data_IF_514607423509
#
_entry.id   IF_514607423509
#
_cell.length_a   1.000
_cell.length_b   1.000
_cell.length_c   1.000
_cell.angle_alpha   90.00
_cell.angle_beta   90.00
_cell.angle_gamma   90.00
#
_symmetry.space_group_name_H-M   'P 1'
#
loop_
_entity.id
_entity.type
_entity.pdbx_description
1 polymer ?
#
# COMPACT_ATOMS: atom_id res chain seq x y z
N UNK A 1 -9.21 -27.07 -40.07
CA UNK A 1 -8.47 -25.72 -40.34
C UNK A 1 -8.59 -24.97 -38.99
N UNK A 2 -7.32 -24.73 -38.75
CA UNK A 2 -7.01 -23.47 -37.63
C UNK A 2 -8.02 -22.45 -37.35
N UNK A 3 -8.76 -22.62 -36.17
CA UNK A 3 -9.70 -21.65 -35.92
C UNK A 3 -9.36 -19.67 -36.49
N UNK A 4 -7.92 -20.04 -36.03
CA UNK A 4 -7.41 -18.31 -35.84
C UNK A 4 -5.93 -18.19 -37.06
N UNK A 5 -6.03 -17.29 -37.75
CA UNK A 5 -4.79 -17.56 -38.61
C UNK A 5 -3.29 -17.25 -37.45
N UNK A 6 -2.01 -17.84 -37.87
CA UNK A 6 -0.91 -17.32 -37.24
C UNK A 6 -0.50 -15.99 -36.77
N UNK A 7 0.05 -15.96 -35.86
CA UNK A 7 0.71 -14.82 -35.23
C UNK A 7 2.22 -14.72 -35.34
N UNK A 8 2.37 -13.65 -35.83
CA UNK A 8 4.42 -13.30 -35.78
C UNK A 8 4.67 -12.86 -34.31
N UNK A 9 6.10 -13.15 -33.72
CA UNK A 9 6.56 -12.25 -32.56
C UNK A 9 6.65 -10.77 -32.60
N UNK A 10 7.06 -10.38 -33.65
CA UNK A 10 7.22 -9.32 -33.55
C UNK A 10 6.34 -8.07 -33.75
N UNK A 11 5.00 -8.70 -34.39
CA UNK A 11 3.61 -8.01 -34.70
C UNK A 11 2.68 -8.31 -33.66
N UNK A 12 2.91 -9.42 -32.95
CA UNK A 12 1.89 -9.90 -31.41
C UNK A 12 2.12 -8.75 -30.71
N UNK A 13 4.04 -7.89 -30.41
CA UNK A 13 4.47 -7.38 -29.42
C UNK A 13 4.79 -5.91 -29.69
N UNK A 14 4.18 -5.91 -30.95
CA UNK A 14 4.26 -4.51 -31.31
C UNK A 14 5.88 -4.05 -31.23
N UNK A 15 6.68 -4.46 -31.49
CA UNK A 15 8.28 -4.41 -31.56
C UNK A 15 8.86 -3.55 -32.40
N UNK A 16 7.91 -3.17 -33.69
CA UNK A 16 8.62 -1.93 -34.62
C UNK A 16 7.79 -0.41 -33.82
N UNK A 17 7.13 -0.01 -33.13
CA UNK A 17 6.52 0.67 -31.87
C UNK A 17 7.29 0.68 -31.14
N UNK A 18 7.81 -0.28 -29.99
CA UNK A 18 8.48 -0.59 -28.68
C UNK A 18 9.81 0.08 -29.08
N UNK A 19 10.59 -0.60 -29.70
CA UNK A 19 12.03 -0.62 -30.42
C UNK A 19 12.41 0.91 -31.34
N UNK A 20 11.31 1.68 -31.92
CA UNK A 20 11.56 2.95 -32.37
C UNK A 20 11.39 4.15 -31.65
N UNK A 21 11.16 4.19 -30.03
CA UNK A 21 10.54 4.93 -29.07
C UNK A 21 11.97 6.08 -28.61
N UNK A 22 12.76 5.45 -28.73
CA UNK A 22 13.72 5.87 -28.35
C UNK A 22 14.65 6.80 -28.68
N UNK A 23 13.84 8.49 -28.46
CA UNK A 23 14.74 9.52 -29.12
C UNK A 23 16.00 9.92 -28.16
N UNK A 24 16.61 10.58 -28.66
CA UNK A 24 18.05 10.68 -27.47
C UNK A 24 17.62 12.56 -27.93
N UNK A 25 17.39 13.70 -26.94
CA UNK A 25 17.42 14.61 -26.86
C UNK A 25 19.10 15.50 -27.46
N UNK A 26 19.65 14.53 -26.87
CA UNK A 26 21.34 15.12 -26.52
C UNK A 26 21.93 14.92 -27.98
N UNK A 27 21.63 13.96 -28.70
CA UNK A 27 21.80 13.76 -30.50
C UNK A 27 21.03 15.05 -31.15
N UNK A 28 20.25 15.53 -30.60
CA UNK A 28 18.96 16.51 -31.59
C UNK A 28 19.56 17.69 -31.07
N UNK A 29 20.31 17.91 -30.62
CA UNK A 29 20.62 19.34 -30.09
C UNK A 29 21.84 19.62 -29.76
N UNK A 30 22.64 19.10 -29.73
CA UNK A 30 24.23 18.41 -29.65
C UNK A 30 25.07 17.53 -29.66
N UNK A 31 26.24 17.15 -28.65
CA UNK A 31 26.64 15.76 -29.34
C UNK A 31 26.17 14.71 -28.42
N UNK A 32 25.83 13.78 -28.94
CA UNK A 32 24.92 12.60 -28.45
C UNK A 32 25.63 11.98 -27.08
N UNK A 33 24.95 12.19 -26.19
CA UNK A 33 25.21 11.27 -24.84
C UNK A 33 24.67 10.32 -24.47
N UNK A 34 25.87 9.21 -24.20
CA UNK A 34 25.75 7.43 -24.38
C UNK A 34 24.72 6.98 -23.42
N UNK A 35 24.85 7.48 -22.39
CA UNK A 35 24.35 7.43 -21.17
C UNK A 35 22.76 8.04 -21.81
N UNK A 36 22.35 8.53 -22.00
CA UNK A 36 20.98 9.58 -21.95
C UNK A 36 20.00 8.15 -23.00
N UNK A 37 20.39 7.17 -23.37
CA UNK A 37 19.81 6.15 -24.16
C UNK A 37 19.20 4.84 -23.04
N UNK A 38 20.00 5.06 -22.10
CA UNK A 38 19.69 4.28 -20.83
C UNK A 38 18.74 4.56 -20.01
N UNK A 39 19.33 6.28 -19.65
CA UNK A 39 18.07 6.39 -19.13
C UNK A 39 16.28 6.69 -19.53
N UNK A 40 16.45 6.73 -20.99
CA UNK A 40 15.03 6.21 -21.86
C UNK A 40 14.56 4.83 -21.49
N UNK A 41 15.25 4.27 -21.62
CA UNK A 41 15.31 2.71 -21.79
C UNK A 41 14.57 2.19 -20.32
N UNK A 42 15.37 2.87 -19.04
CA UNK A 42 15.41 2.28 -17.52
C UNK A 42 13.57 3.25 -17.76
N UNK A 43 13.14 4.12 -17.44
CA UNK A 43 11.76 5.05 -17.90
C UNK A 43 11.03 4.58 -18.40
N UNK A 44 10.87 3.66 -19.91
CA UNK A 44 10.04 3.13 -20.53
C UNK A 44 9.79 1.60 -19.92
N UNK A 45 10.46 1.08 -19.21
CA UNK A 45 10.33 -0.21 -18.66
C UNK A 45 9.83 0.21 -17.43
N UNK A 46 10.42 1.11 -17.02
CA UNK A 46 8.79 1.34 -15.54
C UNK A 46 7.60 1.50 -16.06
N UNK A 47 7.70 2.42 -17.31
CA UNK A 47 5.97 2.71 -17.68
C UNK A 47 5.51 1.55 -18.19
N UNK A 48 6.23 0.39 -18.61
CA UNK A 48 5.33 -0.57 -19.18
C UNK A 48 4.93 -1.16 -18.04
N UNK A 49 5.85 -1.92 -16.85
CA UNK A 49 5.49 -1.78 -15.88
C UNK A 49 4.24 -1.09 -14.77
N UNK A 50 4.05 0.01 -14.67
CA UNK A 50 3.11 0.58 -14.53
C UNK A 50 1.92 0.27 -15.02
N UNK A 51 1.85 0.62 -16.38
CA UNK A 51 1.00 0.06 -17.30
C UNK A 51 0.12 -1.67 -16.75
N UNK A 52 1.21 -2.33 -16.23
CA UNK A 52 0.83 -3.96 -15.73
C UNK A 52 0.17 -3.92 -14.54
N UNK A 53 0.74 -3.08 -13.45
CA UNK A 53 -0.02 -2.63 -12.43
C UNK A 53 -0.93 -2.05 -12.39
N UNK A 54 -1.51 -1.56 -13.46
CA UNK A 54 -2.53 -0.32 -13.30
C UNK A 54 -3.68 -1.73 -13.60
N UNK A 55 -3.44 -2.79 -14.99
CA UNK A 55 -4.28 -3.11 -15.52
C UNK A 55 -4.88 -4.38 -14.45
N UNK A 56 -3.61 -4.95 -13.46
CA UNK A 56 -4.50 -5.40 -12.28
C UNK A 56 -5.05 -5.23 -11.44
N UNK A 57 -5.13 -3.62 -10.78
CA UNK A 57 -5.39 -2.95 -10.06
C UNK A 57 -7.13 -2.88 -10.23
N UNK A 58 -6.90 -2.37 -11.57
CA UNK A 58 -8.45 -2.34 -12.19
C UNK A 58 -9.22 -3.38 -12.69
N UNK A 59 -8.94 -4.58 -12.45
CA UNK A 59 -9.48 -5.72 -12.60
C UNK A 59 -9.59 -6.43 -11.26
N UNK A 60 -8.85 -5.84 -10.04
CA UNK A 60 -8.79 -6.13 -8.53
C UNK A 60 -10.22 -5.07 -8.57
N UNK A 61 -10.28 -4.20 -8.49
CA UNK A 61 -11.06 -2.63 -8.65
C UNK A 61 -12.34 -3.11 -8.76
N UNK A 62 -12.65 -3.45 -10.45
CA UNK A 62 -14.13 -4.38 -10.33
C UNK A 62 -14.27 -4.94 -9.98
N UNK A 63 -13.77 -6.35 -9.28
CA UNK A 63 -14.44 -7.38 -8.53
C UNK A 63 -14.71 -7.16 -7.37
N UNK A 64 -14.22 -5.79 -6.70
CA UNK A 64 -15.14 -5.55 -5.19
C UNK A 64 -15.93 -4.25 -5.52
N UNK A 65 -15.75 -3.28 -6.88
CA UNK A 65 -16.93 -2.55 -7.25
C UNK A 65 -18.70 -3.43 -6.51
N UNK A 66 -18.82 -4.29 -6.52
CA UNK A 66 -20.36 -4.60 -6.55
C UNK A 66 -20.54 -4.68 -5.27
N UNK A 67 -21.91 -4.82 -4.68
CA UNK A 67 -22.74 -4.87 -3.02
C UNK A 67 -21.73 -6.46 -2.72
N UNK A 68 -22.54 -7.46 -3.50
CA UNK A 68 -21.96 -8.64 -3.50
C UNK A 68 -20.71 -9.13 -4.32
N UNK A 69 -20.06 -9.79 -3.39
CA UNK A 69 -18.36 -9.94 -3.76
C UNK A 69 -18.63 -11.32 -3.80
N UNK A 70 -18.60 -12.05 -4.94
CA UNK A 70 -18.42 -13.55 -5.13
C UNK A 70 -16.93 -13.77 -4.27
N UNK A 71 -17.02 -14.91 -3.26
CA UNK A 71 -15.72 -15.59 -2.61
C UNK A 71 -14.87 -15.92 -3.85
N UNK A 72 -14.93 -16.71 -4.88
CA UNK A 72 -13.69 -16.84 -5.93
C UNK A 72 -13.04 -15.92 -6.10
N UNK A 73 -13.53 -14.48 -6.07
CA UNK A 73 -13.01 -13.10 -6.18
C UNK A 73 -11.12 -13.12 -5.39
N UNK A 74 -11.99 -13.44 -4.71
CA UNK A 74 -10.75 -12.99 -3.18
C UNK A 74 -9.29 -14.00 -3.49
N UNK A 75 -9.71 -15.13 -4.06
CA UNK A 75 -8.49 -16.04 -4.36
C UNK A 75 -7.71 -15.68 -5.83
N UNK A 76 -8.21 -14.85 -6.87
CA UNK A 76 -7.78 -14.25 -7.53
C UNK A 76 -7.68 -12.71 -7.34
N UNK A 77 -8.02 -12.40 -6.48
CA UNK A 77 -7.68 -10.78 -6.43
C UNK A 77 -6.25 -10.92 -5.05
N UNK A 78 -5.89 -11.94 -4.28
CA UNK A 78 -4.86 -12.36 -3.61
C UNK A 78 -3.46 -12.69 -4.60
N UNK A 79 -3.86 -13.58 -6.05
CA UNK A 79 -3.19 -13.40 -6.92
C UNK A 79 -2.59 -12.62 -8.28
N UNK A 80 -3.64 -11.39 -8.08
CA UNK A 80 -3.06 -10.29 -8.74
C UNK A 80 -2.39 -9.35 -7.79
N UNK A 81 -2.87 -9.42 -6.43
CA UNK A 81 -1.93 -8.48 -6.10
C UNK A 81 -0.45 -9.19 -5.54
N UNK A 82 -0.60 -10.26 -5.13
CA UNK A 82 0.94 -10.86 -5.26
C UNK A 82 1.63 -10.44 -6.56
N UNK A 83 1.22 -10.63 -8.01
CA UNK A 83 1.62 -10.27 -8.60
C UNK A 83 2.25 -9.00 -8.82
N UNK A 84 1.42 -7.40 -8.58
CA UNK A 84 1.90 -6.50 -7.95
C UNK A 84 3.25 -6.52 -7.50
N UNK A 85 3.00 -6.90 -6.10
CA UNK A 85 4.37 -7.24 -5.25
C UNK A 85 5.59 -7.43 -5.98
N UNK A 86 5.43 -8.84 -6.97
CA UNK A 86 6.92 -9.15 -7.41
C UNK A 86 7.00 -7.94 -9.06
N UNK A 87 5.81 -7.27 -9.36
CA UNK A 87 6.36 -5.82 -10.20
C UNK A 87 6.92 -5.20 -8.95
N UNK A 88 6.49 -4.49 -8.07
CA UNK A 88 7.66 -3.62 -7.42
C UNK A 88 8.86 -3.86 -7.13
N UNK A 89 8.49 -4.84 -6.63
CA UNK A 89 10.51 -5.93 -5.79
C UNK A 89 11.06 -5.77 -7.27
N UNK A 90 10.93 -6.15 -8.06
CA UNK A 90 11.82 -5.76 -10.02
C UNK A 90 11.72 -4.29 -9.90
N UNK A 91 11.12 -3.76 -9.89
CA UNK A 91 10.93 -2.34 -9.55
C UNK A 91 11.91 -1.44 -9.33
N UNK A 92 11.96 -1.84 -7.48
CA UNK A 92 13.08 -1.68 -6.68
C UNK A 92 14.76 -2.49 -7.04
N UNK A 93 14.37 -3.22 -7.64
CA UNK A 93 15.63 -3.49 -7.78
C UNK A 93 16.62 -2.85 -9.85
N UNK A 94 15.36 -2.96 -10.34
CA UNK A 94 16.00 -2.21 -11.43
C UNK A 94 16.36 -0.53 -11.06
N UNK A 95 16.78 0.32 -10.23
CA UNK A 95 17.07 1.36 -9.73
C UNK A 95 18.62 0.77 -10.20
N UNK A 96 19.33 0.03 -9.82
CA UNK A 96 20.55 -0.46 -9.95
C UNK A 96 20.82 -0.37 -10.78
N UNK A 97 20.33 -0.86 -12.27
CA UNK A 97 20.62 -0.50 -13.49
C UNK A 97 20.86 1.11 -13.96
N UNK A 98 20.22 1.58 -13.06
CA UNK A 98 20.45 3.31 -13.78
C UNK A 98 21.39 3.89 -12.31
N UNK A 99 21.68 3.47 -11.33
CA UNK A 99 22.91 3.76 -10.74
C UNK A 99 24.47 3.38 -11.17
N UNK A 100 24.35 2.86 -12.67
CA UNK A 100 25.63 2.55 -13.44
C UNK A 100 26.16 3.37 -13.92
N UNK A 101 24.74 4.52 -14.56
CA UNK A 101 25.34 6.12 -15.00
C UNK A 101 25.98 6.76 -13.94
N UNK A 102 26.97 7.23 -14.24
CA UNK A 102 27.69 8.13 -13.27
C UNK A 102 27.15 9.48 -13.06
N UNK A 103 27.14 10.68 -12.35
CA UNK A 103 26.65 12.04 -12.06
C UNK A 103 26.92 12.56 -13.10
N UNK A 104 28.61 12.57 -13.55
CA UNK A 104 29.09 13.18 -14.64
C UNK A 104 28.36 13.07 -16.07
N UNK A 105 28.09 11.56 -16.45
CA UNK A 105 27.52 11.45 -17.79
C UNK A 105 25.97 12.05 -17.33
N UNK A 106 25.08 11.67 -16.62
CA UNK A 106 24.28 12.31 -16.74
C UNK A 106 24.07 13.64 -16.66
N UNK A 107 25.38 14.77 -16.17
CA UNK A 107 25.27 16.24 -16.56
C UNK A 107 25.12 16.49 -17.68
N UNK A 108 25.68 15.62 -18.43
CA UNK A 108 25.78 16.06 -20.36
C UNK A 108 24.70 16.27 -21.05
N UNK A 109 23.57 15.28 -20.63
CA UNK A 109 21.87 15.39 -20.70
C UNK A 109 20.95 16.24 -20.13
N UNK A 110 21.17 16.28 -18.78
CA UNK A 110 20.38 16.57 -18.01
C UNK A 110 19.53 17.80 -18.47
N UNK A 111 20.47 19.08 -19.29
CA UNK A 111 19.93 20.28 -19.60
C UNK A 111 18.92 20.31 -20.54
N UNK A 112 19.15 19.03 -21.33
CA UNK A 112 17.51 19.02 -22.56
C UNK A 112 16.59 18.44 -21.97
N UNK A 113 16.79 17.86 -20.77
CA UNK A 113 15.55 16.95 -19.74
C UNK A 113 14.54 18.31 -19.36
N UNK A 114 15.25 19.55 -19.26
CA UNK A 114 14.11 20.25 -18.27
C UNK A 114 12.88 21.25 -18.79
N UNK A 115 12.15 21.51 -18.70
CA UNK A 115 11.61 20.75 -17.03
C UNK A 115 10.81 19.58 -16.99
N UNK A 116 11.20 18.71 -17.67
CA UNK A 116 10.58 17.33 -17.71
C UNK A 116 11.32 16.45 -16.19
N UNK A 117 10.11 15.94 -15.09
CA UNK A 117 10.66 15.33 -14.35
C UNK A 117 9.52 13.99 -13.95
N UNK A 118 9.86 13.27 -13.36
CA UNK A 118 8.99 11.94 -12.82
C UNK A 118 7.75 12.63 -12.11
N UNK A 119 7.44 13.67 -11.56
CA UNK A 119 6.25 14.24 -11.44
C UNK A 119 5.04 14.56 -12.62
N UNK A 120 5.63 14.07 -13.63
CA UNK A 120 4.62 13.88 -14.54
C UNK A 120 4.72 12.43 -15.48
N UNK A 121 4.86 11.40 -13.96
CA UNK A 121 4.64 10.22 -14.40
C UNK A 121 2.81 10.17 -14.25
N UNK A 122 2.27 9.87 -15.27
CA UNK A 122 0.90 9.74 -15.04
C UNK A 122 0.19 8.77 -14.83
N UNK A 123 1.22 7.60 -15.11
CA UNK A 123 0.98 6.15 -14.43
C UNK A 123 1.23 6.29 -12.99
N UNK A 124 2.35 6.44 -12.66
CA UNK A 124 2.53 6.55 -11.45
C UNK A 124 1.40 7.25 -10.38
N UNK A 125 0.69 8.67 -10.90
CA UNK A 125 -0.47 8.91 -10.29
C UNK A 125 -1.95 8.51 -10.30
N UNK A 126 -1.84 7.60 -10.93
CA UNK A 126 -2.90 6.71 -11.65
C UNK A 126 -3.45 5.48 -10.41
N UNK A 127 -1.76 5.33 -9.92
CA UNK A 127 -1.54 3.88 -9.15
C UNK A 127 -1.51 4.53 -7.59
N UNK A 128 -1.29 5.64 -7.08
CA UNK A 128 -1.46 6.06 -6.17
C UNK A 128 -3.19 6.23 -5.61
N UNK A 129 -3.85 7.44 -6.87
CA UNK A 129 -5.29 7.31 -6.72
C UNK A 129 -5.95 6.12 -6.93
N UNK A 130 -5.60 5.11 -7.28
CA UNK A 130 -6.49 3.69 -7.62
C UNK A 130 -6.28 3.12 -5.97
N UNK A 131 -5.03 3.16 -5.64
CA UNK A 131 -4.66 2.17 -4.17
C UNK A 131 -5.64 3.21 -2.92
N UNK A 132 -5.91 4.48 -3.49
CA UNK A 132 -6.47 5.46 -2.56
C UNK A 132 -5.63 6.27 -1.96
N UNK A 133 -4.43 6.69 -2.47
CA UNK A 133 -3.35 7.50 -1.27
C UNK A 133 -4.70 9.01 -1.45
N UNK A 134 -4.44 9.82 -0.52
CA UNK A 134 -5.63 10.37 0.37
C UNK A 134 -4.63 11.90 -0.40
N UNK A 135 -5.33 12.62 -1.19
CA UNK A 135 -5.04 14.10 -1.46
C UNK A 135 -4.48 15.22 -0.68
N UNK A 136 -4.96 14.91 0.47
CA UNK A 136 -4.41 15.56 1.51
C UNK A 136 -2.97 15.41 1.87
N UNK A 137 -2.76 14.20 1.51
CA UNK A 137 -1.45 13.37 1.89
C UNK A 137 -0.30 13.79 0.97
N UNK A 138 -0.96 14.26 -0.24
CA UNK A 138 0.05 14.42 -1.16
C UNK A 138 0.60 16.16 -0.98
N UNK A 139 2.11 16.12 -0.69
CA UNK A 139 2.78 17.50 -0.57
C UNK A 139 2.53 18.57 -1.80
N UNK A 140 1.90 19.38 -1.76
CA UNK A 140 1.40 20.86 -2.40
C UNK A 140 3.57 21.03 -3.00
N UNK A 141 3.61 21.18 -4.43
CA UNK A 141 4.46 21.70 -5.09
C UNK A 141 4.05 22.88 -5.85
N UNK A 142 5.07 24.07 -5.11
CA UNK A 142 4.96 25.40 -5.56
C UNK A 142 3.44 26.20 -6.15
N UNK A 143 3.43 25.76 -4.41
CA UNK A 143 1.29 25.95 -4.02
C UNK A 143 -0.04 25.52 -5.12
N UNK A 144 1.01 24.79 -5.65
CA UNK A 144 -0.16 24.26 -7.07
C UNK A 144 -0.10 22.36 -6.77
N UNK A 145 -1.50 22.07 -7.08
CA UNK A 145 -1.77 20.75 -6.74
C UNK A 145 -1.20 19.71 -7.81
N UNK A 146 -0.82 18.41 -7.49
CA UNK A 146 -0.23 17.59 -8.37
C UNK A 146 -0.45 17.61 -10.12
N UNK A 147 -2.22 17.76 -10.30
CA UNK A 147 -2.39 17.90 -11.74
C UNK A 147 -2.00 18.94 -12.57
N UNK A 148 -1.69 19.95 -11.91
CA UNK A 148 -1.23 21.42 -12.74
C UNK A 148 0.01 21.11 -13.65
N UNK A 149 0.49 19.50 -13.54
CA UNK A 149 1.84 19.23 -13.99
C UNK A 149 1.57 18.86 -15.54
N UNK A 150 0.58 18.28 -15.81
CA UNK A 150 -0.11 17.41 -16.47
C UNK A 150 -0.96 17.91 -17.93
N UNK A 151 -1.28 17.77 -19.08
CA UNK A 151 -2.12 18.07 -20.33
C UNK A 151 -3.49 18.14 -19.49
N UNK A 152 -4.70 18.62 -19.91
CA UNK A 152 -5.68 19.02 -20.00
C UNK A 152 -6.47 17.57 -19.73
N UNK A 153 -6.07 16.60 -21.11
CA UNK A 153 -6.84 15.07 -20.82
C UNK A 153 -6.59 14.34 -19.64
N UNK A 154 -4.96 14.71 -19.44
CA UNK A 154 -4.36 13.76 -18.17
C UNK A 154 -5.22 14.25 -17.05
N UNK A 155 -4.99 15.62 -16.76
CA UNK A 155 -5.99 16.71 -15.74
C UNK A 155 -7.29 15.72 -15.56
N UNK A 156 -8.32 15.25 -16.40
CA UNK A 156 -9.71 14.98 -16.69
C UNK A 156 -9.40 13.58 -15.67
N UNK A 157 -8.65 12.49 -16.74
CA UNK A 157 -8.73 11.48 -16.15
C UNK A 157 -7.71 11.15 -14.79
N UNK A 158 -7.12 12.44 -14.38
CA UNK A 158 -6.66 12.15 -13.06
C UNK A 158 -7.39 12.31 -11.73
N UNK A 159 -8.21 13.53 -12.29
CA UNK A 159 -9.72 13.71 -12.11
C UNK A 159 -10.66 13.05 -11.62
N UNK A 160 -10.82 12.31 -12.60
CA UNK A 160 -11.89 10.70 -12.67
C UNK A 160 -11.24 9.61 -11.39
N UNK A 161 -9.84 10.13 -11.53
CA UNK A 161 -9.37 8.67 -10.88
C UNK A 161 -9.36 9.01 -9.49
N UNK A 162 -9.75 9.90 -8.95
CA UNK A 162 -10.12 10.22 -7.78
C UNK A 162 -11.39 10.12 -7.38
N UNK A 163 -12.01 10.52 -8.12
CA UNK A 163 -14.05 10.78 -7.96
C UNK A 163 -14.58 9.28 -7.79
N UNK A 164 -13.64 8.16 -8.49
CA UNK A 164 -13.93 7.05 -8.64
C UNK A 164 -13.67 6.25 -7.39
N UNK A 165 -14.15 4.99 -6.80
CA UNK A 165 -13.86 4.18 -5.76
C UNK A 165 -12.58 3.68 -5.35
N UNK A 166 -11.51 4.02 -4.88
CA UNK A 166 -10.17 3.38 -5.00
C UNK A 166 -10.69 2.05 -4.26
N UNK A 167 -9.43 0.96 -4.17
CA UNK A 167 -9.01 -0.17 -3.92
C UNK A 167 -9.15 0.07 -2.11
N UNK A 168 -8.96 1.02 -1.32
CA UNK A 168 -9.04 1.50 -0.25
C UNK A 168 -10.32 1.59 0.35
N UNK A 169 -11.15 2.34 -0.35
CA UNK A 169 -12.28 2.42 0.07
C UNK A 169 -13.62 0.97 -0.52
N UNK A 170 -13.04 0.12 -1.14
CA UNK A 170 -13.73 -0.78 -1.62
C UNK A 170 -13.31 -1.81 -0.98
N UNK A 171 -12.92 -2.18 -0.61
CA UNK A 171 -11.63 -3.05 0.89
C UNK A 171 -12.01 -2.37 2.19
N UNK A 172 -12.87 -1.68 2.68
CA UNK A 172 -13.25 -0.76 3.75
C UNK A 172 -14.34 -1.18 3.93
N UNK A 173 -15.16 -1.27 2.88
CA UNK A 173 -16.59 -1.23 2.26
C UNK A 173 -17.00 -2.97 2.43
N UNK A 174 -15.69 -3.94 2.30
CA UNK A 174 -15.82 -5.29 2.38
C UNK A 174 -15.60 -5.61 3.54
N UNK A 175 -14.43 -5.10 4.38
CA UNK A 175 -14.25 -5.27 5.62
C UNK A 175 -15.75 -5.05 6.45
N UNK A 176 -16.60 -4.21 6.02
CA UNK A 176 -17.85 -3.83 6.76
C UNK A 176 -18.44 -4.68 6.68
N UNK A 177 -18.68 -5.57 6.04
CA UNK A 177 -19.51 -6.52 5.29
C UNK A 177 -19.12 -8.23 6.00
N UNK A 178 -18.16 -8.08 7.52
CA UNK A 178 -17.82 -9.51 7.41
C UNK A 178 -18.55 -10.09 8.58
N UNK A 179 -19.48 -10.91 8.36
CA UNK A 179 -20.48 -11.67 8.66
C UNK A 179 -20.53 -12.30 10.11
N UNK A 180 -18.85 -12.41 10.56
CA UNK A 180 -18.49 -13.27 12.00
C UNK A 180 -18.36 -12.22 12.70
N UNK A 181 -18.49 -11.30 12.86
CA UNK A 181 -18.22 -10.16 13.85
C UNK A 181 -19.44 -10.29 15.13
N UNK A 182 -20.57 -10.87 15.04
CA UNK A 182 -21.66 -11.01 15.71
C UNK A 182 -22.44 -12.65 15.20
N UNK A 183 -22.93 -13.18 16.65
CA UNK A 183 -24.02 -14.28 16.34
C UNK A 183 -24.79 -14.14 17.61
N UNK A 184 -25.67 -15.58 17.77
CA UNK A 184 -26.75 -15.44 19.23
C UNK A 184 -25.86 -16.01 20.28
N UNK A 185 -25.20 -14.94 21.21
CA UNK A 185 -24.42 -14.74 22.17
C UNK A 185 -23.07 -14.64 21.96
N UNK A 186 -22.64 -14.76 20.83
CA UNK A 186 -21.28 -14.11 20.87
C UNK A 186 -21.07 -12.48 20.03
N UNK A 187 -20.18 -11.63 20.26
CA UNK A 187 -20.15 -10.58 19.54
C UNK A 187 -18.58 -10.44 20.11
N UNK A 188 -17.63 -10.44 19.04
CA UNK A 188 -16.43 -10.76 18.69
C UNK A 188 -15.98 -9.25 19.55
N UNK A 189 -16.34 -8.83 19.88
CA UNK A 189 -16.10 -6.86 19.94
C UNK A 189 -16.02 -6.77 21.96
N UNK A 190 -16.99 -7.45 22.47
CA UNK A 190 -17.00 -7.59 24.12
C UNK A 190 -16.40 -8.52 24.28
N UNK A 191 -16.12 -9.83 23.52
CA UNK A 191 -15.10 -10.94 23.92
C UNK A 191 -13.27 -10.29 24.04
N UNK A 192 -13.14 -9.51 23.12
CA UNK A 192 -11.74 -8.90 22.58
C UNK A 192 -11.70 -8.38 23.63
N UNK A 193 -12.28 -7.40 23.78
CA UNK A 193 -12.65 -6.04 24.77
C UNK A 193 -12.05 -7.04 26.07
N UNK A 194 -12.82 -8.13 26.97
CA UNK A 194 -12.77 -8.43 27.84
C UNK A 194 -11.19 -9.01 27.91
N UNK A 195 -11.01 -10.05 26.95
CA UNK A 195 -9.59 -10.51 26.93
C UNK A 195 -8.81 -9.80 26.96
N UNK A 196 -8.36 -8.42 26.37
CA UNK A 196 -7.52 -7.22 26.44
C UNK A 196 -7.47 -6.78 28.14
N UNK A 197 -8.63 -6.34 28.47
CA UNK A 197 -8.81 -6.11 30.39
C UNK A 197 -7.97 -6.50 30.73
N UNK A 198 -8.55 -8.15 30.36
CA UNK A 198 -7.42 -9.59 31.41
C UNK A 198 -6.42 -9.58 31.79
N UNK A 199 -5.77 -9.63 29.87
CA UNK A 199 -4.62 -9.71 29.74
C UNK A 199 -3.47 -8.19 30.80
N UNK A 200 -3.89 -6.75 30.43
CA UNK A 200 -3.82 -5.91 30.58
C UNK A 200 -3.95 -5.65 32.62
N UNK A 201 -4.60 -6.27 33.15
CA UNK A 201 -4.60 -6.31 34.17
C UNK A 201 -3.92 -7.80 35.00
N UNK A 202 -3.42 -8.54 34.25
CA UNK A 202 -2.74 -9.96 34.54
C UNK A 202 -0.80 -9.51 34.62
N UNK A 203 -0.87 -8.54 33.54
CA UNK A 203 0.52 -7.73 33.28
C UNK A 203 0.73 -6.61 33.65
N UNK A 204 0.08 -5.83 34.62
CA UNK A 204 0.04 -5.23 35.83
C UNK A 204 0.43 -5.97 36.76
N UNK A 205 -0.27 -6.81 37.00
CA UNK A 205 0.26 -7.83 38.28
C UNK A 205 1.48 -8.24 38.16
N UNK A 206 1.90 -8.57 37.03
CA UNK A 206 3.69 -9.35 36.84
C UNK A 206 4.50 -8.07 36.91
N UNK A 207 4.42 -7.02 36.36
CA UNK A 207 4.79 -5.53 36.88
C UNK A 207 5.22 -5.14 38.26
N UNK A 208 4.14 -5.56 39.05
CA UNK A 208 3.68 -4.61 40.85
C UNK A 208 4.67 -6.04 41.31
N UNK A 209 4.37 -7.59 40.77
CA UNK A 209 4.96 -8.41 41.54
C UNK A 209 6.45 -8.80 41.21
N UNK A 210 6.89 -8.24 40.20
CA UNK A 210 8.29 -8.74 39.97
C UNK A 210 9.44 -7.99 40.91
N UNK A 211 10.13 -9.17 41.83
CA UNK A 211 10.97 -8.96 42.58
C UNK A 211 12.37 -8.38 41.99
N UNK A 212 12.74 -8.43 40.63
CA UNK A 212 14.43 -8.51 40.15
C UNK A 212 14.15 -6.47 39.66
N UNK A 213 13.06 -6.05 39.70
CA UNK A 213 13.21 -4.83 39.38
C UNK A 213 12.90 -3.73 40.27
N UNK A 214 13.91 -2.40 39.93
CA UNK A 214 14.08 -1.22 41.08
C UNK A 214 12.69 -0.97 41.14
N UNK A 215 12.51 0.13 41.93
CA UNK A 215 11.14 0.59 42.51
C UNK A 215 10.67 1.82 41.37
N UNK A 216 12.13 2.53 40.82
CA UNK A 216 11.58 3.31 39.73
C UNK A 216 11.66 3.09 38.38
N UNK A 217 12.66 1.70 38.46
CA UNK A 217 11.85 1.19 37.16
C UNK A 217 10.43 0.51 36.96
N UNK A 218 9.87 -0.01 38.01
CA UNK A 218 8.70 -0.35 38.05
C UNK A 218 7.74 0.90 37.90
N UNK A 219 8.30 2.05 37.95
CA UNK A 219 6.74 3.10 37.84
C UNK A 219 7.23 3.34 36.71
N UNK A 220 8.37 3.39 36.14
CA UNK A 220 8.30 3.52 34.56
C UNK A 220 7.41 2.39 33.71
N UNK A 221 7.69 1.50 33.91
CA UNK A 221 6.86 0.31 33.71
C UNK A 221 5.38 0.10 34.09
N UNK A 222 5.05 0.23 34.87
CA UNK A 222 3.45 0.79 35.04
C UNK A 222 3.35 2.00 34.34
N UNK A 223 3.96 3.40 34.17
CA UNK A 223 3.31 4.54 33.12
C UNK A 223 3.37 3.64 31.85
N UNK A 224 4.49 3.01 31.33
CA UNK A 224 4.29 2.59 30.09
C UNK A 224 2.94 1.82 30.19
N UNK A 225 2.94 0.94 30.75
CA UNK A 225 1.51 0.20 30.82
C UNK A 225 0.32 0.47 30.97
N UNK A 226 0.44 2.01 31.65
CA UNK A 226 -1.12 2.71 31.82
C UNK A 226 -1.40 3.68 30.24
N UNK A 227 -0.09 3.29 29.41
CA UNK A 227 -0.51 4.48 28.10
C UNK A 227 -1.28 3.36 27.10
N UNK A 228 -0.13 1.96 27.28
CA UNK A 228 -0.65 1.34 26.42
C UNK A 228 -2.43 0.52 26.92
N UNK A 229 -2.83 0.53 28.06
CA UNK A 229 -4.02 0.99 28.34
C UNK A 229 -4.91 1.72 27.62
N UNK A 230 -4.51 3.25 27.73
CA UNK A 230 -5.13 4.14 27.16
C UNK A 230 -5.21 3.88 25.86
N UNK A 231 -4.13 3.44 24.69
CA UNK A 231 -3.92 3.16 23.01
C UNK A 231 -5.39 2.06 22.78
N UNK A 232 -5.37 1.17 23.41
CA UNK A 232 -6.35 -0.02 23.74
C UNK A 232 -7.61 0.38 24.13
N UNK A 233 -7.91 1.56 24.67
CA UNK A 233 -9.20 2.18 25.00
C UNK A 233 -10.11 2.82 24.24
N UNK A 234 -9.14 3.53 22.93
CA UNK A 234 -9.18 4.31 22.14
C UNK A 234 -9.63 3.49 21.16
N UNK A 235 -9.15 2.26 20.75
CA UNK A 235 -9.65 1.01 19.63
C UNK A 235 -11.35 0.97 20.56
N UNK A 236 -11.58 1.00 21.55
CA UNK A 236 -12.99 0.33 22.58
C UNK A 236 -14.09 1.77 22.26
N UNK A 237 -13.91 2.93 21.25
CA UNK A 237 -14.76 3.96 22.21
C UNK A 237 -15.18 4.35 20.51
N UNK A 238 -16.17 4.14 19.98
CA UNK A 238 -16.60 4.25 18.51
C UNK A 238 -16.12 6.07 17.94
N UNK A 239 -16.89 6.63 19.09
CA UNK A 239 -17.11 8.21 19.25
C UNK A 239 -15.34 9.00 19.12
N UNK A 240 -14.90 8.36 19.73
CA UNK A 240 -12.99 8.49 19.97
C UNK A 240 -12.31 8.17 18.69
N UNK A 241 -12.63 6.93 18.15
CA UNK A 241 -12.21 6.02 16.67
C UNK A 241 -12.57 7.26 15.51
N UNK A 242 -14.23 8.05 15.55
CA UNK A 242 -14.59 8.94 14.52
C UNK A 242 -14.13 10.28 14.76
N UNK A 243 -13.70 10.38 15.75
CA UNK A 243 -12.66 11.90 16.12
C UNK A 243 -11.14 11.50 15.42
N UNK A 244 -10.59 10.66 15.52
CA UNK A 244 -9.74 10.23 14.96
C UNK A 244 -9.24 9.99 13.44
N UNK A 245 -10.38 9.63 13.20
CA UNK A 245 -10.36 9.39 11.06
C UNK A 245 -11.50 11.25 11.01
N UNK A 246 -12.10 11.66 11.43
CA UNK A 246 -12.21 13.10 11.27
C UNK A 246 -11.03 13.77 11.22
N UNK A 247 -10.15 13.70 12.20
CA UNK A 247 -8.89 14.52 11.73
C UNK A 247 -7.49 13.74 11.40
N UNK A 248 -7.84 12.86 10.28
CA UNK A 248 -7.18 11.74 9.41
C UNK A 248 -6.09 11.38 9.75
N UNK A 249 -5.85 10.89 11.16
CA UNK A 249 -5.03 10.24 12.17
C UNK A 249 -5.38 8.62 12.06
N UNK A 250 -6.88 8.30 11.77
CA UNK A 250 -6.94 7.14 11.02
C UNK A 250 -7.86 7.22 9.51
N UNK A 251 -8.24 6.22 9.19
CA UNK A 251 -8.94 6.10 7.50
C UNK A 251 -9.82 5.31 7.64
N UNK A 252 -9.69 4.13 8.13
CA UNK A 252 -10.68 2.81 8.28
C UNK A 252 -11.88 3.34 9.22
N UNK A 253 -12.86 2.62 8.86
CA UNK A 253 -14.40 3.23 9.86
C UNK A 253 -13.88 1.73 10.64
N UNK A 254 -14.95 2.63 12.19
CA UNK A 254 -14.52 1.65 13.35
C UNK A 254 -15.16 0.14 12.45
N UNK A 255 -16.31 -0.24 12.07
CA UNK A 255 -16.06 -1.37 11.94
C UNK A 255 -15.19 -1.98 11.01
N UNK A 256 -14.63 -1.64 9.79
CA UNK A 256 -13.57 -2.22 9.02
C UNK A 256 -12.79 -2.26 9.82
N UNK A 257 -12.51 -1.59 10.65
CA UNK A 257 -11.43 -1.69 11.49
C UNK A 257 -11.11 -3.12 12.65
N UNK A 258 -12.35 -3.23 13.14
CA UNK A 258 -12.83 -4.56 14.06
C UNK A 258 -12.35 -5.94 12.85
N UNK A 259 -13.24 -5.87 11.78
CA UNK A 259 -13.00 -7.06 10.46
C UNK A 259 -11.92 -7.06 10.55
N UNK A 260 -10.84 -6.03 9.60
CA UNK A 260 -9.50 -6.64 10.24
C UNK A 260 -8.73 -7.18 11.19
N UNK A 261 -9.03 -6.51 12.13
CA UNK A 261 -8.42 -6.96 13.27
C UNK A 261 -9.20 -8.76 13.57
N UNK A 262 -10.09 -9.00 13.35
CA UNK A 262 -11.03 -10.47 13.56
C UNK A 262 -10.03 -11.49 12.52
N UNK A 263 -10.01 -11.10 11.50
CA UNK A 263 -8.70 -11.22 10.41
C UNK A 263 -7.50 -11.68 10.78
N UNK A 264 -6.95 -10.95 11.25
CA UNK A 264 -5.60 -10.79 11.78
C UNK A 264 -5.69 -11.85 12.44
N UNK A 265 -6.39 -11.78 14.17
CA UNK A 265 -6.42 -12.65 15.07
C UNK A 265 -6.94 -14.00 15.04
N UNK A 266 -8.13 -14.47 13.55
CA UNK A 266 -8.31 -15.43 13.62
C UNK A 266 -7.58 -15.98 12.08
N UNK A 267 -6.21 -15.62 11.61
CA UNK A 267 -5.80 -15.96 10.76
C UNK A 267 -6.11 -17.52 9.79
N UNK A 268 -5.47 -18.30 11.15
CA UNK A 268 -5.64 -19.92 10.90
C UNK A 268 -7.35 -20.02 10.64
N UNK A 269 -8.04 -19.59 10.81
CA UNK A 269 -9.27 -20.44 9.91
C UNK A 269 -9.55 -20.66 8.90
N UNK A 270 -10.12 -21.93 8.30
CA UNK A 270 -9.81 -21.91 6.81
C UNK A 270 -10.53 -20.65 5.89
N UNK A 271 -11.33 -19.84 6.53
CA UNK A 271 -11.99 -19.19 5.60
C UNK A 271 -11.96 -17.96 5.56
N UNK A 272 -10.39 -17.72 6.40
CA UNK A 272 -10.19 -16.33 7.15
C UNK A 272 -8.40 -16.21 6.69
N UNK A 273 -8.13 -17.66 5.53
CA UNK A 273 -6.78 -17.76 4.93
C UNK A 273 -6.69 -16.75 4.11
N UNK A 274 -7.56 -16.50 2.79
CA UNK A 274 -7.46 -15.72 1.76
C UNK A 274 -7.77 -14.52 2.42
N UNK A 275 -8.50 -13.94 2.76
CA UNK A 275 -8.74 -12.89 3.39
C UNK A 275 -7.67 -12.24 4.15
N UNK A 276 -6.68 -13.09 4.89
CA UNK A 276 -5.73 -12.52 5.62
C UNK A 276 -4.66 -12.30 5.00
N UNK A 277 -4.18 -13.29 4.00
CA UNK A 277 -3.13 -12.66 2.55
C UNK A 277 -3.53 -11.79 1.71
N UNK A 278 -5.09 -11.20 1.48
CA UNK A 278 -5.30 -10.08 0.61
C UNK A 278 -5.02 -8.95 1.30
N UNK A 279 -4.89 -8.94 3.01
CA UNK A 279 -4.61 -7.71 3.82
C UNK A 279 -3.35 -7.69 3.73
N UNK A 280 -2.89 -8.32 4.11
CA UNK A 280 -1.17 -8.35 4.28
C UNK A 280 -0.65 -8.13 2.74
N UNK A 281 -0.96 -8.34 1.70
CA UNK A 281 -0.71 -7.78 0.24
C UNK A 281 -0.98 -6.42 0.21
N UNK A 282 -1.78 -5.87 0.36
CA UNK A 282 -2.12 -4.48 0.51
C UNK A 282 -1.02 -3.64 1.32
N UNK A 283 -0.44 -4.33 2.56
CA UNK A 283 0.43 -3.37 3.60
C UNK A 283 1.77 -3.83 2.87
N UNK A 284 1.78 -5.36 1.75
CA UNK A 284 3.58 -5.20 1.05
C UNK A 284 3.62 -4.14 0.02
N UNK A 285 1.97 -3.69 -0.49
CA UNK A 285 2.50 -2.87 -2.10
C UNK A 285 2.71 -2.07 -0.69
N UNK A 286 2.35 -1.13 -0.55
CA UNK A 286 2.82 0.30 -0.10
C UNK A 286 3.98 -0.13 0.87
N UNK A 287 4.10 -0.77 1.75
CA UNK A 287 6.05 -0.99 1.94
C UNK A 287 6.79 -1.27 0.62
N UNK A 288 6.18 -1.50 -0.30
CA UNK A 288 7.33 -1.57 -1.50
C UNK A 288 7.00 -0.33 -2.28
N UNK A 289 6.23 0.36 -2.41
CA UNK A 289 6.34 1.56 -2.70
C UNK A 289 7.22 2.45 -2.20
N UNK A 290 6.98 2.74 -0.56
CA UNK A 290 7.57 3.16 0.28
C UNK A 290 9.66 2.98 0.35
N UNK A 291 9.50 1.75 0.19
CA UNK A 291 10.99 1.34 -0.60
C UNK A 291 11.14 2.00 -1.71
N UNK A 292 10.35 1.70 -3.16
CA UNK A 292 10.76 2.40 -4.07
C UNK A 292 11.09 3.97 -4.00
N UNK A 293 10.03 4.75 -3.59
CA UNK A 293 10.63 6.25 -2.88
C UNK A 293 11.66 6.43 -2.70
N UNK A 294 12.11 5.71 -1.01
CA UNK A 294 13.27 5.76 -0.77
C UNK A 294 14.54 5.70 -2.07
N UNK A 295 14.54 4.33 -1.89
CA UNK A 295 15.62 3.98 -3.19
C UNK A 295 16.09 5.26 -4.44
N UNK A 296 14.45 5.36 -4.83
CA UNK A 296 14.85 5.88 -5.79
C UNK A 296 15.20 7.78 -5.11
N UNK A 297 15.32 8.27 -3.88
CA UNK A 297 15.79 9.41 -3.52
C UNK A 297 17.14 9.49 -3.39
N UNK A 298 17.69 8.05 -2.78
CA UNK A 298 19.08 7.95 -2.41
C UNK A 298 19.44 7.86 -3.97
N UNK A 299 19.12 7.49 -4.75
CA UNK A 299 19.70 7.68 -6.88
C UNK A 299 19.83 8.84 -6.84
N UNK A 300 18.65 9.68 -6.90
CA UNK A 300 18.64 11.04 -7.05
C UNK A 300 20.01 11.78 -6.06
N UNK A 301 19.52 11.85 -4.53
CA UNK A 301 21.05 12.69 -4.34
C UNK A 301 22.23 12.30 -4.47
N UNK A 302 22.53 10.81 -5.02
CA UNK A 302 23.50 10.34 -5.86
C UNK A 302 24.12 11.12 -7.22
N UNK A 303 23.03 11.26 -8.21
CA UNK A 303 23.25 11.71 -9.42
C UNK A 303 23.03 13.27 -9.24
N UNK A 304 22.59 14.26 -8.40
CA UNK A 304 22.71 15.23 -8.40
C UNK A 304 22.74 16.11 -7.04
N UNK A 305 23.05 15.85 -5.93
CA UNK A 305 23.70 15.80 -4.60
C UNK A 305 22.28 16.97 -4.22
N UNK A 306 22.71 18.06 -3.46
CA UNK A 306 21.51 19.28 -3.41
C UNK A 306 21.17 20.10 -4.20
N UNK A 307 21.30 19.38 -5.57
CA UNK A 307 20.92 20.45 -6.47
C UNK A 307 19.21 20.10 -6.85
N UNK A 308 18.84 21.44 -7.16
CA UNK A 308 17.35 21.55 -7.36
C UNK A 308 17.04 20.72 -8.59
N UNK A 309 15.57 19.74 -8.73
CA UNK A 309 15.37 18.87 -9.58
C UNK A 309 14.95 19.74 -10.66
N UNK A 310 14.82 18.86 -11.74
CA UNK A 310 14.75 19.45 -13.39
C UNK A 310 13.35 19.69 -13.35
N UNK A 311 12.03 19.11 -12.08
CA UNK A 311 10.75 19.71 -11.56
C UNK A 311 10.54 21.04 -10.85
N UNK A 312 11.75 21.58 -10.76
CA UNK A 312 11.53 22.50 -9.62
C UNK A 312 11.33 22.73 -8.69
N UNK A 313 11.89 21.47 -7.94
CA UNK A 313 11.60 20.87 -6.42
C UNK A 313 12.92 20.86 -5.70
N UNK A 314 13.63 21.04 -4.52
CA UNK A 314 14.41 20.78 -3.63
C UNK A 314 14.94 19.20 -3.58
N UNK A 315 14.38 18.99 -4.73
CA UNK A 315 15.44 17.59 -5.18
C UNK A 315 15.06 16.15 -4.00
N UNK A 316 15.92 16.11 -3.31
CA UNK A 316 16.28 14.82 -2.24
C UNK A 316 15.42 15.02 -1.50
N UNK A 317 15.32 16.15 -0.71
CA UNK A 317 14.61 16.72 0.69
C UNK A 317 12.83 16.81 0.13
N UNK A 318 12.32 16.91 -1.15
CA UNK A 318 11.04 16.76 -1.71
C UNK A 318 11.07 15.12 -0.98
N UNK A 319 11.87 14.63 -2.33
CA UNK A 319 11.09 13.33 -2.08
C UNK A 319 11.32 12.14 -0.91
N UNK A 320 12.47 12.58 -0.32
CA UNK A 320 12.35 12.02 1.17
C UNK A 320 11.02 12.01 1.74
N UNK A 321 10.15 13.45 1.79
CA UNK A 321 9.08 13.80 2.61
C UNK A 321 8.49 13.11 2.09
N UNK A 322 7.96 12.67 0.49
CA UNK A 322 6.83 11.76 0.19
C UNK A 322 7.44 10.35 0.74
N UNK A 323 8.19 9.85 1.19
CA UNK A 323 8.50 8.58 1.66
C UNK A 323 7.39 8.35 2.85
N UNK A 324 7.31 9.34 3.72
CA UNK A 324 6.60 9.31 5.08
C UNK A 324 5.20 9.89 5.17
N UNK A 325 4.80 10.63 4.32
CA UNK A 325 3.23 11.16 3.89
C UNK A 325 2.38 10.21 2.94
N UNK A 326 3.36 9.21 2.50
CA UNK A 326 2.35 8.70 1.02
C UNK A 326 2.02 6.98 1.75
N UNK A 327 1.68 6.46 2.64
CA UNK A 327 1.15 5.34 2.81
C UNK A 327 -0.43 5.28 2.39
N UNK A 328 -1.14 4.51 1.86
CA UNK A 328 -2.64 4.45 1.86
C UNK A 328 -3.04 3.54 2.84
N UNK A 329 -2.78 2.29 3.29
CA UNK A 329 -3.13 0.95 4.52
C UNK A 329 -2.55 1.04 5.57
N UNK A 330 -2.22 2.65 6.37
CA UNK A 330 -1.45 2.90 7.60
C UNK A 330 -2.13 2.10 8.30
N UNK A 331 -3.56 1.78 8.67
CA UNK A 331 -4.45 1.42 9.86
C UNK A 331 -4.16 0.03 9.68
N UNK A 332 -3.89 -0.59 8.63
CA UNK A 332 -3.56 -1.97 8.58
C UNK A 332 -2.04 -2.34 9.16
N UNK A 333 -1.37 -1.70 9.59
CA UNK A 333 0.45 -1.38 9.71
C UNK A 333 0.14 -1.07 11.14
N UNK A 334 -0.63 -0.39 11.35
CA UNK A 334 -0.85 -0.09 12.82
C UNK A 334 -1.83 -1.23 13.98
N UNK A 335 -2.51 -2.44 13.00
CA UNK A 335 -3.04 -3.06 13.64
C UNK A 335 -2.29 -4.22 14.38
N UNK A 336 -0.91 -3.97 14.24
CA UNK A 336 0.29 -4.68 15.06
C UNK A 336 0.47 -4.13 16.34
N UNK A 337 -0.45 -3.04 17.01
CA UNK A 337 -0.09 -2.28 18.03
C UNK A 337 -1.60 -3.07 19.09
N UNK A 338 -2.54 -3.61 18.31
CA UNK A 338 -3.65 -4.18 18.68
C UNK A 338 -3.78 -5.69 19.01
N UNK A 339 -2.76 -6.18 18.49
CA UNK A 339 -2.61 -7.70 18.50
C UNK A 339 -2.12 -8.45 20.14
N UNK A 340 -2.95 -9.49 20.54
CA UNK A 340 -2.76 -9.93 21.54
C UNK A 340 -2.31 -11.14 21.55
N UNK A 341 -1.45 -11.97 22.68
CA UNK A 341 -1.36 -13.33 22.86
C UNK A 341 -2.24 -14.39 22.55
N UNK A 342 -1.95 -15.40 21.73
CA UNK A 342 -2.31 -16.80 21.63
C UNK A 342 -3.20 -16.95 22.59
N UNK A 343 -2.54 -17.19 23.41
CA UNK A 343 -3.38 -17.88 25.01
C UNK A 343 -4.48 -17.14 25.74
N UNK A 344 -4.24 -15.85 24.97
CA UNK A 344 -5.85 -14.55 25.86
C UNK A 344 -6.64 -14.40 24.35
N UNK A 345 -6.36 -15.30 23.62
CA UNK A 345 -7.31 -14.88 22.14
C UNK A 345 -8.91 -15.42 22.84
N UNK A 346 -9.75 -14.61 22.43
CA UNK A 346 -11.77 -15.57 22.99
C UNK A 346 -11.48 -16.65 21.94
N UNK A 347 -11.97 -17.90 22.30
CA UNK A 347 -12.08 -18.63 21.99
C UNK A 347 -13.45 -19.04 20.90
N UNK A 348 -13.11 -18.82 19.66
CA UNK A 348 -14.34 -19.11 18.82
C UNK A 348 -16.08 -19.95 19.50
N UNK A 349 -16.74 -19.19 19.53
CA UNK A 349 -18.19 -20.18 19.93
C UNK A 349 -18.25 -20.88 18.21
N UNK A 350 -18.34 -22.73 18.54
CA UNK A 350 -18.87 -23.93 17.98
C UNK A 350 -18.86 -23.59 16.39
N UNK A 351 -20.52 -22.88 16.62
CA UNK A 351 -21.55 -22.50 15.14
C UNK A 351 -20.41 -21.65 14.52
N UNK A 352 -19.56 -20.42 14.72
CA UNK A 352 -19.03 -19.46 14.04
C UNK A 352 -17.68 -20.51 13.72
N UNK A 353 -16.72 -21.07 14.66
CA UNK A 353 -15.69 -22.13 13.97
C UNK A 353 -16.50 -23.00 12.89
N UNK A 354 -17.63 -23.37 12.58
CA UNK A 354 -18.12 -24.49 11.59
C UNK A 354 -18.32 -23.69 10.62
N UNK A 355 -18.58 -22.25 10.84
CA UNK A 355 -19.05 -21.30 9.37
C UNK A 355 -18.02 -20.99 9.00
N UNK A 356 -16.75 -20.93 9.46
CA UNK A 356 -15.29 -20.34 9.39
C UNK A 356 -14.52 -21.43 8.57
N UNK A 357 -14.86 -22.69 8.72
CA UNK A 357 -14.44 -23.99 8.68
C UNK A 357 -15.12 -24.45 6.90
N UNK A 358 -14.00 -25.50 6.21
CA UNK A 358 -14.40 -26.15 5.46
C UNK A 358 -15.46 -27.27 5.58
N UNK A 359 -16.61 -27.52 5.74
CA UNK A 359 -17.84 -28.13 6.68
C UNK A 359 -17.92 -29.48 5.37
N UNK A 360 -16.87 -30.14 5.45
CA UNK A 360 -16.59 -31.60 4.73
C UNK A 360 -16.73 -33.10 5.43
N UNK A 361 -16.19 -32.85 7.10
CA UNK A 361 -15.68 -33.70 7.40
C UNK A 361 -17.10 -34.46 8.31
N UNK A 362 -17.96 -34.88 7.54
CA UNK A 362 -19.74 -35.55 8.53
C UNK A 362 -20.26 -35.81 7.42
N UNK A 363 -20.23 -37.10 6.56
CA UNK A 363 -21.28 -38.06 5.88
C UNK A 363 -20.71 -39.04 6.02
N UNK A 364 -20.25 -39.08 7.27
CA UNK A 364 -20.35 -41.14 7.39
C UNK A 364 -21.47 -41.59 8.55
#
# INVERSE_FOLDING_TARGET
>A
MKKYPPAYYSDYLGLDKLLSSQELLSKKYDSEAHDEMLFIIVHQAYELWFKQIIHELDSVINMFRHEYIDEVNIGIAVSRLARITDIQKLLIEQLRILETMTSLDFLDFRNFITPASGFQSFQFRLIENKLGLDPTQRTMLNEKGYRSYFAEKHQKQLKESEEQSSLFHLVEKWLERTPFLESEGFNFWESYKKAVITMLDEDKQTIINNPIISEEKRQKELNAHENTRENFRAIFDQDKHDELVHKNLRRMSFRATHAALFIHLYRDQPILQQPFKFLTLLVDIDELMTAWRYRHALMVLRMIGTKIGTGGTSGHDYLKMTVEKSKVYQDLFNMATFFIPRSTLPPLPDDIKKKLGFFYTTQQ
#
